data_IF_245517900580
#
_entry.id   IF_245517900580
#
_cell.length_a   1.000
_cell.length_b   1.000
_cell.length_c   1.000
_cell.angle_alpha   90.00
_cell.angle_beta   90.00
_cell.angle_gamma   90.00
#
_symmetry.space_group_name_H-M   'P 1'
#
loop_
_entity.id
_entity.type
_entity.pdbx_description
1 polymer ?
#
# COMPACT_ATOMS: atom_id res chain seq x y z
N UNK A 1 12.77 74.98 -9.79
CA UNK A 1 11.57 74.88 -9.83
C UNK A 1 11.23 73.97 -11.64
N UNK A 2 11.43 72.90 -11.13
CA UNK A 2 10.34 72.14 -11.94
C UNK A 2 11.31 70.72 -12.35
N UNK A 3 10.88 69.52 -11.46
CA UNK A 3 11.11 68.42 -11.05
C UNK A 3 10.02 67.40 -11.48
N UNK A 4 9.95 66.99 -12.98
CA UNK A 4 9.18 65.46 -13.25
C UNK A 4 9.63 65.00 -12.80
N UNK A 5 8.67 63.83 -11.84
CA UNK A 5 8.31 62.23 -11.89
C UNK A 5 7.21 61.94 -12.89
N UNK A 6 8.45 60.72 -13.08
CA UNK A 6 8.46 59.81 -14.29
C UNK A 6 7.34 58.67 -13.41
N UNK A 7 6.24 58.68 -13.84
CA UNK A 7 4.96 57.64 -13.54
C UNK A 7 4.75 56.53 -14.48
N UNK A 8 5.58 55.51 -14.16
CA UNK A 8 5.55 54.24 -15.04
C UNK A 8 4.37 53.15 -14.23
N UNK A 9 3.04 53.31 -14.62
CA UNK A 9 2.13 52.24 -15.19
C UNK A 9 2.26 51.09 -15.14
N UNK A 10 2.26 50.59 -14.11
CA UNK A 10 2.52 48.60 -14.02
C UNK A 10 1.15 48.55 -13.87
N UNK A 11 0.86 47.88 -15.57
CA UNK A 11 -0.61 47.04 -15.59
C UNK A 11 -0.24 45.74 -15.12
N UNK A 12 -0.93 45.40 -14.17
CA UNK A 12 -1.29 44.15 -13.67
C UNK A 12 -2.12 43.30 -14.11
N UNK A 13 -1.06 42.02 -15.49
CA UNK A 13 -1.67 41.59 -16.32
C UNK A 13 -2.13 40.04 -15.62
N UNK A 14 -2.04 39.91 -14.41
CA UNK A 14 -2.63 38.80 -13.49
C UNK A 14 -4.06 38.83 -13.11
N UNK A 15 -4.89 40.29 -12.94
CA UNK A 15 -6.52 40.08 -12.78
C UNK A 15 -7.20 39.63 -13.98
N UNK A 16 -6.58 39.36 -14.99
CA UNK A 16 -7.77 39.96 -16.29
C UNK A 16 -7.40 37.67 -16.97
N UNK A 17 -7.09 37.03 -16.14
CA UNK A 17 -6.75 35.72 -16.58
C UNK A 17 -7.48 34.75 -15.33
N UNK A 18 -8.19 35.43 -14.32
CA UNK A 18 -8.91 34.47 -13.24
C UNK A 18 -10.45 34.91 -13.67
N UNK A 19 -11.04 35.34 -14.04
CA UNK A 19 -12.17 35.79 -14.63
C UNK A 19 -13.21 35.16 -15.93
N UNK A 20 -12.23 34.13 -16.61
CA UNK A 20 -12.40 33.24 -18.01
C UNK A 20 -12.88 32.06 -17.69
N UNK A 21 -13.14 31.45 -16.40
CA UNK A 21 -13.74 30.45 -16.32
C UNK A 21 -14.86 30.06 -15.12
N UNK A 22 -16.14 30.41 -16.02
CA UNK A 22 -17.06 29.92 -14.82
C UNK A 22 -17.23 28.71 -14.61
N UNK A 23 -18.35 28.14 -13.65
CA UNK A 23 -18.12 27.19 -12.81
C UNK A 23 -19.14 26.48 -13.84
N UNK A 24 -19.64 26.86 -14.87
CA UNK A 24 -20.07 25.18 -15.86
C UNK A 24 -18.82 24.59 -16.88
N UNK A 25 -18.29 25.52 -16.78
CA UNK A 25 -17.07 25.03 -17.78
C UNK A 25 -16.21 23.70 -17.47
N UNK A 26 -15.98 23.90 -15.58
CA UNK A 26 -15.29 23.10 -14.61
C UNK A 26 -16.41 21.59 -14.86
N UNK A 27 -17.52 21.72 -14.79
CA UNK A 27 -18.61 20.69 -15.05
C UNK A 27 -18.50 19.95 -16.30
N UNK A 28 -17.80 20.40 -17.23
CA UNK A 28 -17.73 19.83 -18.68
C UNK A 28 -16.36 19.29 -18.73
N UNK A 29 -15.23 19.62 -18.29
CA UNK A 29 -14.38 18.20 -17.26
C UNK A 29 -15.12 17.00 -17.84
N UNK A 30 -15.01 16.32 -18.76
CA UNK A 30 -15.36 14.73 -18.21
C UNK A 30 -14.86 14.19 -16.73
N UNK A 31 -15.47 14.20 -16.46
CA UNK A 31 -15.67 13.95 -14.42
C UNK A 31 -14.95 12.39 -14.53
N UNK A 32 -14.97 11.48 -15.82
CA UNK A 32 -14.30 10.49 -15.17
C UNK A 32 -12.64 10.47 -15.46
N UNK A 33 -11.99 11.22 -16.57
CA UNK A 33 -10.79 11.92 -16.42
C UNK A 33 -10.10 11.62 -15.12
N UNK A 34 -11.10 13.23 -14.19
CA UNK A 34 -10.24 13.33 -13.05
C UNK A 34 -10.33 12.64 -12.15
N UNK A 35 -11.51 11.68 -12.24
CA UNK A 35 -12.03 10.60 -11.43
C UNK A 35 -10.80 9.47 -11.41
N UNK A 36 -9.85 8.97 -12.61
CA UNK A 36 -9.27 8.01 -12.91
C UNK A 36 -7.96 8.47 -12.88
N UNK A 37 -7.69 10.07 -13.03
CA UNK A 37 -6.38 10.60 -12.55
C UNK A 37 -6.41 10.69 -10.40
N UNK A 38 -7.22 10.81 -9.72
CA UNK A 38 -7.53 10.47 -9.07
C UNK A 38 -7.29 9.21 -8.24
N UNK A 39 -8.20 8.60 -8.64
CA UNK A 39 -7.76 7.04 -8.39
C UNK A 39 -6.28 6.43 -8.95
N UNK A 40 -5.75 6.72 -9.67
CA UNK A 40 -4.25 6.34 -9.96
C UNK A 40 -3.17 7.09 -9.28
N UNK A 41 -3.29 7.89 -8.01
CA UNK A 41 -2.66 8.63 -7.37
C UNK A 41 -2.75 7.86 -6.02
N UNK A 42 -4.24 7.55 -5.88
CA UNK A 42 -4.60 6.42 -4.56
C UNK A 42 -3.59 5.38 -4.83
N UNK A 43 -3.53 4.80 -6.19
CA UNK A 43 -3.35 3.33 -6.25
C UNK A 43 -1.80 3.24 -5.86
N UNK A 44 -0.86 4.49 -5.66
CA UNK A 44 0.28 4.83 -6.09
C UNK A 44 1.07 4.56 -4.33
N UNK A 45 0.13 4.32 -3.29
CA UNK A 45 0.82 4.37 -1.86
C UNK A 45 1.06 5.00 -1.43
N UNK A 46 1.10 6.93 -2.67
CA UNK A 46 1.40 8.00 -1.66
C UNK A 46 1.00 8.13 -0.50
N UNK A 47 1.44 9.29 0.19
CA UNK A 47 0.67 9.94 1.60
C UNK A 47 -0.28 10.70 1.28
N UNK A 48 -1.62 10.87 2.09
CA UNK A 48 -2.48 11.75 1.49
C UNK A 48 -2.65 13.10 1.75
N UNK A 49 -1.54 13.58 2.41
CA UNK A 49 -0.84 15.13 1.82
C UNK A 49 -0.07 15.24 0.30
N UNK A 50 0.33 14.27 0.00
CA UNK A 50 0.95 14.46 -1.28
C UNK A 50 0.05 14.35 -2.52
N UNK A 51 -1.16 13.74 -1.94
CA UNK A 51 -2.00 13.49 -3.27
C UNK A 51 -2.90 14.73 -3.40
N UNK A 52 -2.98 15.51 -2.19
CA UNK A 52 -3.96 16.69 -1.58
C UNK A 52 -3.21 17.71 -2.11
N UNK A 53 -2.07 17.81 -2.41
CA UNK A 53 -0.79 18.89 -2.85
C UNK A 53 -0.85 18.70 -4.38
N UNK A 54 -0.90 17.87 -5.34
CA UNK A 54 -1.19 17.34 -5.60
C UNK A 54 -2.38 17.74 -7.42
N UNK A 55 -3.69 17.16 -6.09
CA UNK A 55 -4.96 17.70 -6.48
C UNK A 55 -4.93 19.65 -6.36
N UNK A 56 -4.86 20.16 -5.62
CA UNK A 56 -4.56 21.40 -5.27
C UNK A 56 -3.57 22.05 -6.04
N UNK A 57 -2.78 21.57 -6.81
CA UNK A 57 -1.66 22.33 -7.75
C UNK A 57 -2.48 22.26 -9.35
N UNK A 58 -3.43 21.61 -9.48
CA UNK A 58 -4.43 20.91 -10.93
C UNK A 58 -5.65 22.02 -11.38
N UNK A 59 -6.67 21.65 -9.67
CA UNK A 59 -7.79 22.01 -9.94
C UNK A 59 -7.86 23.77 -8.76
N UNK A 60 -7.02 23.58 -8.04
CA UNK A 60 -6.86 24.62 -7.51
C UNK A 60 -7.57 24.19 -6.07
N UNK A 61 -7.33 24.92 -4.84
CA UNK A 61 -7.13 24.87 -3.20
C UNK A 61 -8.63 24.33 -2.66
N UNK A 62 -9.68 25.21 -3.46
CA UNK A 62 -11.19 25.07 -3.07
C UNK A 62 -11.64 23.93 -3.88
N UNK A 63 -11.06 23.61 -4.65
CA UNK A 63 -11.89 22.60 -5.52
C UNK A 63 -11.30 21.17 -4.87
N UNK A 64 -10.20 21.72 -4.63
CA UNK A 64 -9.43 20.10 -4.65
C UNK A 64 -10.18 19.57 -2.44
N UNK A 65 -10.79 20.54 -2.11
CA UNK A 65 -11.35 20.15 -0.70
C UNK A 65 -12.68 19.62 -1.13
N UNK A 66 -13.15 19.87 -1.88
CA UNK A 66 -14.78 19.49 -2.06
C UNK A 66 -14.41 18.01 -3.19
N UNK A 67 -13.40 18.02 -3.48
CA UNK A 67 -13.14 16.52 -4.30
C UNK A 67 -12.95 15.24 -3.44
N UNK A 68 -11.78 16.16 -2.21
CA UNK A 68 -11.32 15.30 -1.46
C UNK A 68 -12.69 14.54 -0.46
N UNK A 69 -14.04 16.00 0.35
CA UNK A 69 -15.20 15.31 0.86
C UNK A 69 -16.03 14.73 -0.11
N UNK A 70 -16.05 14.21 -0.83
CA UNK A 70 -16.85 13.76 -1.96
C UNK A 70 -16.31 11.90 -2.07
N UNK A 71 -15.07 12.10 -2.07
CA UNK A 71 -13.91 10.80 -2.10
C UNK A 71 -14.53 9.89 -0.55
N UNK A 72 -13.71 10.51 0.68
CA UNK A 72 -14.00 10.39 1.77
C UNK A 72 -15.57 9.73 2.17
N UNK A 73 -16.45 10.43 1.77
CA UNK A 73 -17.86 10.22 1.90
C UNK A 73 -17.87 9.16 0.95
N UNK A 74 -17.59 8.23 -0.18
CA UNK A 74 -17.62 7.42 -0.91
C UNK A 74 -17.07 5.94 -0.57
N UNK A 75 -15.85 6.36 0.57
CA UNK A 75 -15.00 5.42 0.96
C UNK A 75 -15.67 5.18 2.46
N UNK A 76 -16.25 6.07 3.10
CA UNK A 76 -16.96 5.78 4.70
C UNK A 76 -18.40 4.97 4.06
N UNK A 77 -18.98 5.15 2.83
CA UNK A 77 -19.94 4.22 2.19
C UNK A 77 -19.63 2.86 1.47
N UNK A 78 -18.87 2.76 1.27
CA UNK A 78 -17.35 1.18 1.08
C UNK A 78 -17.43 0.40 2.32
N UNK A 79 -16.82 1.02 3.25
CA UNK A 79 -16.61 0.29 4.39
C UNK A 79 -17.19 0.77 5.49
N UNK A 80 -18.06 0.20 6.19
CA UNK A 80 -18.96 0.69 7.02
C UNK A 80 -18.49 -0.17 8.40
N UNK A 81 -17.82 -0.85 8.17
CA UNK A 81 -17.20 -1.70 9.19
C UNK A 81 -15.79 -0.99 10.31
N UNK A 82 -15.45 0.22 9.93
CA UNK A 82 -14.39 1.11 10.81
C UNK A 82 -14.78 1.94 11.11
N UNK A 83 -15.61 2.61 10.80
CA UNK A 83 -16.05 4.19 11.66
C UNK A 83 -16.22 3.78 13.30
N UNK A 84 -16.20 3.29 14.18
CA UNK A 84 -16.26 3.09 14.86
C UNK A 84 -15.02 2.75 16.38
N UNK A 85 -13.94 3.21 16.13
CA UNK A 85 -12.97 3.21 17.07
C UNK A 85 -12.54 4.41 18.01
N UNK A 86 -13.39 4.89 18.55
CA UNK A 86 -12.67 5.67 19.66
C UNK A 86 -13.38 5.66 20.93
N UNK A 87 -12.48 5.71 22.17
CA UNK A 87 -12.54 5.55 23.61
C UNK A 87 -12.74 3.83 23.95
N UNK A 88 -11.91 3.50 24.68
CA UNK A 88 -11.57 3.51 25.74
C UNK A 88 -12.23 2.16 26.25
N UNK A 89 -12.10 1.19 27.37
CA UNK A 89 -13.01 0.55 28.22
C UNK A 89 -14.21 0.27 28.60
N UNK A 90 -14.00 -0.79 28.46
CA UNK A 90 -15.02 -2.06 29.04
C UNK A 90 -15.20 -3.27 28.85
N UNK A 91 -14.78 -4.20 28.08
CA UNK A 91 -15.11 -5.59 26.84
C UNK A 91 -14.74 -6.50 27.75
N UNK A 92 -14.34 -6.95 29.36
CA UNK A 92 -13.92 -7.79 29.28
C UNK A 92 -15.15 -8.28 30.26
N UNK A 93 -15.73 -7.67 30.67
CA UNK A 93 -17.45 -9.24 30.75
C UNK A 93 -18.63 -9.41 29.38
N UNK A 94 -18.85 -10.47 29.59
CA UNK A 94 -19.62 -10.97 29.13
C UNK A 94 -19.27 -11.21 27.32
N UNK A 95 -18.44 -12.04 26.77
CA UNK A 95 -19.03 -13.34 25.46
C UNK A 95 -20.42 -14.14 26.51
N UNK A 96 -21.15 -14.26 26.07
CA UNK A 96 -22.24 -15.89 26.20
C UNK A 96 -21.51 -16.32 25.61
N UNK A 97 -21.76 -17.76 25.45
CA UNK A 97 -21.85 -18.53 25.01
C UNK A 97 -22.32 -18.78 23.68
N UNK A 98 -21.86 -19.18 22.21
CA UNK A 98 -23.30 -19.10 21.10
C UNK A 98 -23.91 -20.52 21.53
N UNK A 99 -25.33 -20.19 21.53
CA UNK A 99 -26.25 -21.46 21.53
C UNK A 99 -26.03 -23.02 20.55
N UNK A 100 -25.44 -23.96 20.88
CA UNK A 100 -25.45 -25.20 20.03
C UNK A 100 -24.04 -25.56 20.16
N UNK A 101 -23.04 -25.61 21.09
CA UNK A 101 -22.19 -26.18 21.58
C UNK A 101 -22.27 -26.78 23.13
N UNK A 102 -22.96 -27.97 22.87
CA UNK A 102 -22.75 -28.48 23.94
C UNK A 102 -21.74 -29.90 24.14
N UNK A 103 -20.90 -28.77 24.82
CA UNK A 103 -19.48 -30.14 25.10
C UNK A 103 -20.03 -30.87 26.56
N UNK A 104 -20.56 -32.22 26.60
CA UNK A 104 -21.15 -32.30 27.76
C UNK A 104 -19.66 -33.17 28.17
N UNK A 105 -19.43 -31.91 29.13
CA UNK A 105 -18.14 -32.94 30.19
C UNK A 105 -18.74 -33.71 30.70
N UNK A 106 -18.41 -35.38 30.60
CA UNK A 106 -18.86 -36.10 31.37
C UNK A 106 -17.72 -36.06 32.60
N UNK A 107 -18.02 -35.54 33.42
CA UNK A 107 -17.56 -36.07 34.96
C UNK A 107 -17.66 -37.65 35.12
N UNK A 108 -16.37 -38.05 34.96
CA UNK A 108 -16.61 -39.79 35.43
C UNK A 108 -16.01 -39.61 36.77
N UNK A 109 -16.63 -40.08 38.44
CA UNK A 109 -16.32 -39.91 39.63
C UNK A 109 -15.61 -41.63 39.42
N UNK A 110 -14.34 -41.45 40.32
CA UNK A 110 -13.29 -42.65 40.84
C UNK A 110 -13.92 -43.84 40.90
N UNK A 111 -14.97 -43.55 41.62
CA UNK A 111 -15.53 -45.06 42.13
C UNK A 111 -16.49 -45.63 40.53
N UNK A 112 -16.66 -45.72 39.09
CA UNK A 112 -17.22 -45.96 38.38
C UNK A 112 -16.31 -46.49 37.39
N UNK A 113 -15.12 -46.20 37.77
CA UNK A 113 -13.49 -46.72 36.44
C UNK A 113 -13.73 -48.38 36.99
N UNK A 114 -14.06 -49.07 36.13
CA UNK A 114 -13.36 -50.67 36.34
C UNK A 114 -12.54 -50.90 35.67
N UNK A 115 -11.57 -52.04 36.37
CA UNK A 115 -10.40 -52.29 36.29
C UNK A 115 -10.00 -52.31 34.82
N UNK A 116 -10.91 -53.14 34.21
CA UNK A 116 -11.34 -53.17 32.80
C UNK A 116 -11.24 -51.37 31.82
N UNK A 117 -11.91 -50.92 32.55
CA UNK A 117 -12.36 -49.50 31.67
C UNK A 117 -10.89 -48.81 31.49
N UNK A 118 -9.93 -48.62 32.85
CA UNK A 118 -8.66 -48.52 32.87
C UNK A 118 -7.41 -49.46 32.22
N UNK A 119 -7.95 -50.52 31.96
CA UNK A 119 -6.94 -51.33 30.69
C UNK A 119 -7.33 -51.23 29.77
N UNK A 120 -8.56 -50.63 29.29
CA UNK A 120 -8.76 -50.14 27.53
C UNK A 120 -8.39 -48.79 27.86
N UNK A 121 -8.52 -48.00 28.52
CA UNK A 121 -7.91 -46.59 28.20
C UNK A 121 -6.36 -46.68 28.20
N UNK A 122 -5.42 -47.38 28.84
CA UNK A 122 -4.30 -47.43 28.84
C UNK A 122 -3.99 -48.33 27.84
N UNK A 123 -4.75 -49.73 27.15
CA UNK A 123 -4.02 -50.01 25.85
C UNK A 123 -4.40 -48.86 24.79
N UNK A 124 -5.51 -47.97 24.66
CA UNK A 124 -5.67 -47.36 23.55
C UNK A 124 -4.87 -46.34 23.39
N UNK A 125 -4.28 -45.60 24.93
CA UNK A 125 -3.00 -44.65 24.76
C UNK A 125 -2.10 -45.46 24.53
N UNK A 126 -1.80 -46.96 24.82
CA UNK A 126 -0.27 -47.94 24.10
C UNK A 126 -0.17 -48.15 23.09
N UNK A 127 -1.86 -48.31 22.55
CA UNK A 127 -1.65 -48.21 21.05
C UNK A 127 -1.63 -47.65 19.93
N UNK A 128 -2.01 -46.02 20.73
CA UNK A 128 -1.89 -45.18 20.11
C UNK A 128 -0.07 -44.32 20.06
N UNK A 129 0.58 -45.16 20.90
CA UNK A 129 1.55 -45.02 21.59
C UNK A 129 2.83 -45.68 20.40
N UNK A 130 2.40 -47.09 19.63
CA UNK A 130 3.33 -47.78 19.35
C UNK A 130 3.90 -47.13 18.23
N UNK A 131 3.41 -45.94 18.16
CA UNK A 131 4.51 -44.84 16.98
C UNK A 131 5.46 -44.29 18.39
N UNK A 132 6.88 -45.01 17.91
CA UNK A 132 7.94 -44.57 18.59
C UNK A 132 7.68 -43.31 19.44
N UNK A 133 7.56 -42.82 20.54
CA UNK A 133 7.18 -41.56 21.39
C UNK A 133 8.80 -40.87 21.02
N UNK A 134 8.42 -39.95 19.62
CA UNK A 134 9.29 -39.14 19.15
C UNK A 134 9.03 -37.74 19.87
N UNK A 135 9.83 -37.87 21.20
CA UNK A 135 9.61 -36.45 21.83
C UNK A 135 8.53 -35.44 20.91
N UNK A 136 8.12 -34.56 21.41
CA UNK A 136 7.58 -33.71 19.96
C UNK A 136 8.61 -33.02 19.85
N UNK A 137 9.69 -32.79 19.22
CA UNK A 137 10.31 -31.71 19.27
C UNK A 137 10.44 -30.03 19.60
N UNK A 138 10.86 -29.90 20.87
CA UNK A 138 10.67 -28.46 21.00
C UNK A 138 11.70 -27.04 20.42
N UNK A 139 10.96 -26.49 19.43
CA UNK A 139 11.78 -25.76 19.54
C UNK A 139 11.79 -24.15 20.01
N UNK A 140 12.79 -23.72 20.99
CA UNK A 140 13.05 -23.10 22.12
C UNK A 140 13.75 -21.90 20.99
N UNK A 141 13.46 -20.60 21.33
CA UNK A 141 14.24 -19.57 21.39
C UNK A 141 14.85 -18.98 22.36
N UNK A 142 15.46 -18.54 22.67
CA UNK A 142 16.37 -17.45 23.94
C UNK A 142 17.01 -16.50 23.34
N UNK A 143 16.14 -15.38 24.28
CA UNK A 143 16.82 -14.28 24.14
C UNK A 143 17.16 -13.36 25.34
N UNK A 144 18.19 -12.99 24.60
CA UNK A 144 19.44 -12.20 26.51
C UNK A 144 19.35 -10.54 26.26
N UNK A 145 19.50 -9.78 27.24
CA UNK A 145 19.61 -8.53 27.23
C UNK A 145 18.80 -8.11 27.63
N UNK A 146 17.44 -8.77 27.65
CA UNK A 146 16.31 -7.81 27.76
C UNK A 146 16.32 -6.50 29.06
N UNK A 147 16.70 -5.57 28.37
CA UNK A 147 16.28 -4.34 29.56
C UNK A 147 15.05 -4.51 29.88
N UNK A 148 14.28 -4.43 31.07
CA UNK A 148 13.46 -4.10 32.01
C UNK A 148 12.77 -2.91 31.70
N UNK A 149 13.38 -1.83 31.18
CA UNK A 149 12.64 -0.46 31.20
C UNK A 149 12.05 -0.50 29.58
N UNK A 150 12.33 -1.66 28.96
CA UNK A 150 11.84 -1.59 27.34
C UNK A 150 11.21 -2.87 26.94
N UNK A 151 11.80 -3.86 27.57
CA UNK A 151 11.20 -4.89 27.14
C UNK A 151 10.34 -5.87 27.80
N UNK A 152 8.86 -5.08 28.08
CA UNK A 152 7.74 -5.76 28.85
C UNK A 152 7.22 -7.41 27.89
N UNK A 153 7.38 -8.16 28.86
CA UNK A 153 6.29 -9.82 28.15
C UNK A 153 5.39 -9.39 27.39
N UNK A 154 4.52 -8.16 27.12
CA UNK A 154 3.70 -7.66 26.37
C UNK A 154 4.55 -7.42 24.61
N UNK A 155 5.35 -6.70 24.95
CA UNK A 155 6.23 -6.05 24.09
C UNK A 155 7.03 -7.44 23.35
N UNK A 156 7.43 -8.74 23.99
CA UNK A 156 7.99 -10.12 23.68
C UNK A 156 7.03 -10.35 22.91
N UNK A 157 6.04 -11.24 23.81
CA UNK A 157 4.74 -11.49 22.40
C UNK A 157 4.26 -10.45 21.83
N UNK A 158 4.09 -9.62 21.49
CA UNK A 158 3.95 -8.64 20.40
C UNK A 158 5.20 -9.20 19.34
N UNK A 159 6.06 -9.04 19.30
CA UNK A 159 6.72 -9.26 18.04
C UNK A 159 6.90 -10.47 17.87
N UNK A 160 7.19 -11.59 18.98
CA UNK A 160 7.79 -12.69 18.37
C UNK A 160 6.24 -13.65 17.84
N UNK A 161 5.21 -13.31 17.63
CA UNK A 161 3.94 -13.68 17.54
C UNK A 161 4.05 -13.09 16.16
N UNK A 162 4.97 -12.42 15.79
CA UNK A 162 5.10 -12.32 14.00
C UNK A 162 5.39 -13.45 13.23
N UNK A 163 6.27 -14.24 13.71
CA UNK A 163 6.94 -15.19 13.41
C UNK A 163 6.41 -16.81 13.32
N UNK A 164 5.25 -16.23 14.01
CA UNK A 164 4.29 -17.94 14.40
C UNK A 164 3.84 -18.32 15.39
N UNK A 165 3.24 -19.32 16.00
CA UNK A 165 2.41 -19.87 16.67
C UNK A 165 3.18 -19.69 18.17
N UNK A 166 3.29 -18.92 18.97
CA UNK A 166 3.93 -19.60 20.28
C UNK A 166 3.37 -20.11 20.95
N UNK A 167 3.87 -21.40 21.25
CA UNK A 167 3.71 -22.52 22.38
C UNK A 167 3.44 -21.61 24.10
N UNK A 168 4.35 -21.20 24.15
CA UNK A 168 5.01 -20.70 26.05
C UNK A 168 6.49 -19.92 25.64
N UNK A 169 6.19 -18.99 26.78
CA UNK A 169 6.79 -17.85 27.41
C UNK A 169 7.17 -17.72 28.28
N UNK A 170 8.79 -18.16 28.79
CA UNK A 170 9.46 -18.47 30.44
C UNK A 170 10.02 -16.86 29.89
N UNK A 171 9.87 -15.79 31.04
CA UNK A 171 10.79 -14.62 32.06
C UNK A 171 11.53 -15.03 33.00
N UNK A 172 13.00 -15.09 33.05
CA UNK A 172 14.24 -14.98 33.78
C UNK A 172 14.05 -13.30 33.57
N UNK A 173 13.82 -12.58 34.63
CA UNK A 173 14.27 -10.99 34.89
C UNK A 173 15.31 -10.93 35.50
N UNK A 174 15.69 -12.29 36.29
CA UNK A 174 17.03 -11.97 37.52
C UNK A 174 18.58 -11.77 36.07
N UNK A 175 18.17 -12.50 35.35
CA UNK A 175 19.09 -12.89 34.00
C UNK A 175 18.77 -12.10 33.20
N UNK A 176 17.93 -11.48 32.84
CA UNK A 176 17.78 -10.49 32.20
C UNK A 176 17.33 -11.23 30.69
N UNK A 177 16.79 -12.45 30.39
CA UNK A 177 16.24 -13.24 29.42
C UNK A 177 15.33 -13.92 29.27
N UNK A 178 14.80 -14.54 28.19
CA UNK A 178 13.15 -15.04 27.73
C UNK A 178 13.84 -16.57 27.29
N UNK A 179 12.69 -16.95 27.03
CA UNK A 179 12.51 -18.22 26.60
C UNK A 179 11.21 -18.73 25.87
N UNK A 180 11.43 -18.87 24.20
CA UNK A 180 10.00 -18.57 23.85
C UNK A 180 9.96 -20.20 23.16
N UNK A 181 9.15 -20.55 23.19
CA UNK A 181 8.36 -21.69 22.73
C UNK A 181 7.88 -21.84 21.38
N UNK A 182 8.04 -22.51 20.14
CA UNK A 182 7.35 -22.65 18.49
C UNK A 182 6.90 -23.79 18.52
N UNK A 183 5.86 -23.82 17.84
CA UNK A 183 5.26 -25.26 17.54
C UNK A 183 6.22 -25.94 16.36
N UNK A 184 6.54 -24.56 15.53
CA UNK A 184 7.71 -25.17 13.95
C UNK A 184 8.79 -24.78 14.01
N UNK A 185 10.02 -25.18 13.69
CA UNK A 185 11.15 -24.78 13.61
C UNK A 185 11.47 -23.78 12.45
N UNK A 186 10.67 -23.38 11.56
CA UNK A 186 10.31 -22.57 10.65
C UNK A 186 10.27 -21.45 10.54
N UNK A 187 9.48 -21.54 12.03
CA UNK A 187 8.69 -19.87 13.06
C UNK A 187 9.95 -19.68 13.51
N UNK A 188 10.85 -20.62 14.40
CA UNK A 188 11.73 -20.48 15.48
C UNK A 188 13.06 -19.96 14.74
N UNK A 189 13.48 -20.25 13.82
CA UNK A 189 14.14 -19.95 12.60
C UNK A 189 14.42 -18.53 12.33
N UNK A 190 12.86 -17.87 11.63
CA UNK A 190 12.83 -16.69 11.53
C UNK A 190 13.02 -16.16 12.83
N UNK A 191 12.39 -16.66 13.92
CA UNK A 191 12.21 -15.32 14.75
C UNK A 191 13.75 -15.09 15.35
N UNK A 192 15.21 -15.95 15.08
CA UNK A 192 16.24 -16.14 15.84
C UNK A 192 17.19 -14.95 14.55
N UNK A 193 16.52 -15.17 13.06
CA UNK A 193 17.28 -14.36 11.73
C UNK A 193 16.64 -12.94 12.26
N UNK A 194 15.43 -12.54 12.45
CA UNK A 194 14.78 -10.88 12.57
C UNK A 194 14.56 -10.38 13.67
N UNK A 195 14.02 -11.24 14.91
CA UNK A 195 13.64 -10.61 15.90
C UNK A 195 14.70 -9.66 16.61
N UNK A 196 15.82 -9.47 16.90
CA UNK A 196 16.57 -8.74 16.71
C UNK A 196 16.73 -7.20 16.15
N UNK A 197 16.18 -7.20 15.07
CA UNK A 197 15.86 -6.12 14.30
C UNK A 197 14.48 -5.53 14.39
N UNK A 198 13.59 -6.33 15.09
CA UNK A 198 12.47 -5.38 15.43
C UNK A 198 12.21 -5.20 16.85
N UNK A 199 13.02 -5.65 17.62
CA UNK A 199 13.39 -4.73 19.04
C UNK A 199 13.97 -3.48 19.26
N UNK A 200 14.44 -3.21 18.16
CA UNK A 200 14.78 -2.46 18.10
C UNK A 200 16.64 -1.92 18.87
N UNK A 201 16.84 -3.10 20.09
CA UNK A 201 18.11 -3.03 21.03
C UNK A 201 18.90 -3.86 20.22
N UNK A 202 20.42 -2.96 20.27
CA UNK A 202 21.56 -4.17 19.49
C UNK A 202 22.28 -5.02 20.05
N UNK A 203 21.40 -4.46 21.50
CA UNK A 203 22.69 -5.40 22.37
C UNK A 203 21.49 -6.52 22.53
N UNK A 204 20.37 -7.26 22.14
CA UNK A 204 19.95 -8.33 22.13
C UNK A 204 20.17 -9.45 21.50
N UNK A 205 20.57 -10.63 22.35
CA UNK A 205 21.26 -11.49 21.59
C UNK A 205 19.81 -12.68 21.36
N UNK A 206 19.88 -13.35 20.18
CA UNK A 206 18.39 -14.20 19.87
C UNK A 206 19.21 -15.11 19.08
N UNK A 207 18.86 -16.54 20.07
CA UNK A 207 19.54 -17.76 19.74
C UNK A 207 18.13 -18.73 19.85
N UNK A 208 19.16 -20.11 19.36
CA UNK A 208 18.28 -21.26 19.86
C UNK A 208 18.72 -21.89 21.27
N UNK A 209 17.80 -21.85 22.08
CA UNK A 209 18.19 -22.57 23.52
C UNK A 209 19.15 -24.10 23.03
N UNK A 210 18.26 -24.61 22.37
CA UNK A 210 19.19 -26.01 21.80
C UNK A 210 19.38 -26.49 20.32
N UNK A 211 20.50 -26.57 20.01
CA UNK A 211 20.98 -25.96 18.18
C UNK A 211 19.92 -27.66 17.79
N UNK A 212 19.20 -27.06 16.74
CA UNK A 212 18.06 -27.75 15.90
C UNK A 212 18.81 -28.88 15.15
N UNK A 213 18.70 -29.35 14.13
CA UNK A 213 19.36 -30.65 13.16
C UNK A 213 20.01 -29.79 12.42
N UNK A 214 20.98 -29.57 12.22
CA UNK A 214 21.80 -28.80 10.91
C UNK A 214 21.14 -29.12 9.46
N UNK A 215 20.55 -30.48 9.35
CA UNK A 215 19.85 -30.71 8.19
C UNK A 215 18.71 -30.16 7.52
N UNK A 216 17.72 -29.68 8.65
CA UNK A 216 16.22 -29.50 8.71
C UNK A 216 16.82 -27.80 8.71
N UNK A 217 17.66 -27.45 9.25
CA UNK A 217 17.78 -25.68 9.07
C UNK A 217 18.39 -26.07 7.47
N UNK A 218 19.39 -26.58 6.78
CA UNK A 218 19.09 -26.44 5.46
C UNK A 218 18.44 -26.45 4.48
N UNK A 219 17.71 -27.23 4.97
CA UNK A 219 16.55 -27.55 4.49
C UNK A 219 15.42 -26.38 3.91
N UNK A 220 15.57 -25.31 5.18
CA UNK A 220 14.46 -24.43 5.51
C UNK A 220 15.40 -23.06 4.87
N UNK A 221 16.47 -22.97 4.29
CA UNK A 221 17.57 -22.31 4.45
C UNK A 221 16.91 -22.08 2.38
N UNK A 222 17.23 -23.75 1.80
CA UNK A 222 17.00 -23.99 0.06
C UNK A 222 15.63 -23.00 -0.12
N UNK A 223 14.87 -23.81 0.69
CA UNK A 223 13.51 -23.25 0.80
C UNK A 223 13.01 -21.96 0.53
N UNK A 224 13.18 -21.11 1.14
CA UNK A 224 13.55 -19.61 1.28
C UNK A 224 14.15 -18.90 0.12
N UNK A 225 15.02 -19.30 -0.55
CA UNK A 225 16.23 -19.29 -1.44
C UNK A 225 15.52 -19.52 -2.42
N UNK A 226 14.60 -20.60 -2.53
CA UNK A 226 14.11 -21.21 -3.91
C UNK A 226 12.50 -19.64 -3.98
N UNK A 227 12.06 -19.62 -2.78
CA UNK A 227 11.52 -18.90 -2.90
C UNK A 227 11.35 -17.79 -2.91
N UNK A 228 12.68 -16.94 -2.70
CA UNK A 228 13.34 -15.74 -3.08
C UNK A 228 13.35 -15.16 -4.80
N UNK A 229 14.08 -16.74 -5.46
CA UNK A 229 13.83 -16.32 -6.84
C UNK A 229 12.65 -16.47 -7.19
N UNK A 230 11.31 -17.62 -6.94
CA UNK A 230 10.34 -17.32 -7.49
C UNK A 230 9.47 -15.65 -7.41
N UNK A 231 9.58 -15.05 -5.88
CA UNK A 231 9.75 -14.26 -6.26
C UNK A 231 10.28 -12.51 -7.07
N UNK A 232 11.49 -12.53 -7.09
CA UNK A 232 12.08 -11.81 -8.01
C UNK A 232 11.61 -11.98 -9.50
N UNK A 233 11.48 -13.40 -10.13
CA UNK A 233 11.54 -13.78 -11.27
C UNK A 233 9.58 -13.04 -11.43
N UNK A 234 9.02 -13.19 -10.67
CA UNK A 234 7.38 -12.40 -10.85
C UNK A 234 7.50 -11.03 -10.91
N UNK A 235 8.44 -10.36 -9.61
CA UNK A 235 8.64 -8.96 -10.31
C UNK A 235 9.15 -8.58 -11.20
N UNK A 236 10.14 -9.12 -11.94
CA UNK A 236 11.02 -8.86 -13.04
C UNK A 236 9.77 -8.88 -14.51
N UNK A 237 8.61 -10.25 -13.71
CA UNK A 237 8.03 -10.62 -15.11
C UNK A 237 6.59 -9.11 -15.15
N UNK A 238 6.23 -9.06 -13.59
CA UNK A 238 5.51 -7.39 -13.78
C UNK A 238 5.97 -6.32 -14.28
N UNK A 239 7.53 -6.25 -13.92
CA UNK A 239 7.68 -4.45 -14.36
C UNK A 239 7.79 -4.89 -16.18
N UNK A 240 8.27 -6.05 -16.71
CA UNK A 240 7.93 -5.78 -18.24
C UNK A 240 6.40 -5.57 -18.74
N UNK A 241 5.46 -6.44 -18.06
CA UNK A 241 4.50 -6.04 -18.31
C UNK A 241 3.84 -4.75 -18.66
N UNK A 242 4.37 -3.57 -17.43
CA UNK A 242 4.06 -2.29 -17.30
C UNK A 242 4.69 -1.46 -18.85
N UNK A 243 6.09 -1.72 -19.16
CA UNK A 243 7.32 -1.43 -20.00
C UNK A 243 6.42 -1.64 -21.38
N UNK A 244 5.85 -2.72 -21.67
CA UNK A 244 4.85 -2.90 -22.80
C UNK A 244 3.54 -2.22 -23.20
N UNK A 245 2.62 -2.13 -21.50
CA UNK A 245 1.46 -1.13 -21.94
C UNK A 245 1.77 0.02 -21.98
N UNK A 246 3.29 0.75 -21.60
CA UNK A 246 3.73 2.25 -21.73
C UNK A 246 4.04 2.17 -23.07
N UNK A 247 4.68 1.39 -23.78
CA UNK A 247 4.86 1.52 -25.19
C UNK A 247 3.64 1.43 -25.97
N UNK A 248 2.63 1.38 -25.78
CA UNK A 248 0.96 0.74 -26.04
C UNK A 248 0.78 1.94 -25.92
N UNK A 249 1.12 2.64 -24.75
CA UNK A 249 0.09 3.94 -25.02
C UNK A 249 1.23 5.10 -24.93
N UNK A 250 2.10 4.91 -25.08
CA UNK A 250 3.10 5.97 -26.25
C UNK A 250 2.43 5.99 -28.18
N UNK A 251 2.86 4.92 -27.92
CA UNK A 251 2.21 4.81 -29.32
C UNK A 251 0.85 4.93 -30.05
N UNK A 252 -0.20 4.84 -29.13
CA UNK A 252 -1.26 5.46 -29.38
C UNK A 252 -1.61 6.89 -29.10
N UNK A 253 -0.95 7.99 -28.12
CA UNK A 253 -0.82 8.92 -28.52
C UNK A 253 -0.17 9.58 -29.61
N UNK A 254 0.68 9.08 -30.55
CA UNK A 254 1.35 9.36 -31.27
C UNK A 254 0.31 9.21 -32.50
N UNK A 255 -0.25 7.68 -32.44
CA UNK A 255 -1.33 8.50 -33.52
C UNK A 255 -2.76 9.48 -33.29
N UNK A 256 -2.64 9.62 -32.13
CA UNK A 256 -3.73 10.50 -31.74
C UNK A 256 -3.09 12.13 -32.13
N UNK A 257 -2.30 12.20 -32.22
CA UNK A 257 -1.31 13.64 -32.37
C UNK A 257 -1.26 13.78 -33.94
N UNK A 258 -1.10 12.84 -34.68
CA UNK A 258 -1.09 12.70 -36.27
C UNK A 258 -2.18 13.22 -36.32
N UNK A 259 -3.55 12.03 -36.09
CA UNK A 259 -5.03 12.78 -36.49
C UNK A 259 -5.15 14.14 -36.11
N UNK A 260 -4.71 14.65 -34.98
CA UNK A 260 -5.47 15.67 -34.48
C UNK A 260 -4.77 16.89 -35.77
N UNK A 261 -3.43 16.69 -36.07
CA UNK A 261 -2.55 17.48 -37.17
C UNK A 261 -3.24 17.04 -38.33
N UNK A 262 -3.72 15.92 -38.85
CA UNK A 262 -4.61 16.31 -40.45
C UNK A 262 -6.08 16.70 -40.20
N UNK A 263 -6.95 16.87 -38.82
CA UNK A 263 -8.03 17.66 -38.89
C UNK A 263 -7.96 18.92 -38.72
N UNK A 264 -6.50 19.86 -38.67
CA UNK A 264 -6.48 20.96 -38.09
C UNK A 264 -5.68 21.30 -39.78
N UNK A 265 -5.19 20.65 -39.76
CA UNK A 265 -4.75 20.82 -41.26
C UNK A 265 -6.09 21.09 -42.58
N UNK A 266 -7.02 20.01 -42.45
CA UNK A 266 -8.73 20.13 -43.20
C UNK A 266 -9.07 21.12 -42.98
N UNK A 267 -9.16 21.65 -41.58
CA UNK A 267 -9.75 22.84 -41.10
C UNK A 267 -9.30 24.13 -41.63
N UNK A 268 -8.18 24.25 -41.62
CA UNK A 268 -7.44 25.63 -42.19
C UNK A 268 -7.56 25.68 -43.73
N UNK A 269 -7.19 24.52 -44.40
CA UNK A 269 -7.49 24.56 -46.09
C UNK A 269 -9.11 24.64 -46.09
N UNK A 270 -9.80 24.48 -45.87
CA UNK A 270 -11.52 24.57 -45.97
C UNK A 270 -11.75 26.44 -45.19
N UNK A 271 -10.97 26.78 -44.21
CA UNK A 271 -11.27 28.20 -43.71
C UNK A 271 -10.27 29.15 -44.66
N UNK A 272 -9.22 28.72 -45.21
CA UNK A 272 -8.47 29.39 -46.99
C UNK A 272 -9.43 29.64 -47.92
N UNK A 273 -10.05 28.36 -47.92
CA UNK A 273 -10.69 28.62 -49.39
C UNK A 273 -12.52 29.54 -49.32
N UNK A 274 -12.95 29.43 -47.82
CA UNK A 274 -13.87 30.39 -47.37
C UNK A 274 -12.87 32.03 -47.63
N UNK A 275 -12.54 32.13 -46.98
CA UNK A 275 -11.76 33.44 -46.90
C UNK A 275 -11.42 34.08 -48.80
N UNK A 276 -11.16 33.05 -49.50
CA UNK A 276 -11.38 33.57 -51.40
C UNK A 276 -12.45 33.96 -51.19
N UNK A 277 -13.45 33.90 -50.76
CA UNK A 277 -15.17 34.84 -51.50
C UNK A 277 -15.40 35.72 -50.52
N UNK A 278 -14.77 36.23 -48.91
CA UNK A 278 -14.94 37.05 -48.48
C UNK A 278 -14.10 38.50 -48.70
N UNK A 279 -14.15 39.52 -49.47
CA UNK A 279 -13.06 40.72 -49.41
C UNK A 279 -12.66 41.03 -47.85
N UNK A 280 -13.75 41.76 -46.93
CA UNK A 280 -13.64 42.45 -46.01
C UNK A 280 -12.86 41.92 -44.47
N UNK A 281 -12.56 40.67 -44.65
CA UNK A 281 -12.29 39.83 -43.22
C UNK A 281 -11.08 39.31 -43.70
N UNK A 282 -10.46 39.44 -44.84
CA UNK A 282 -9.08 39.19 -45.00
C UNK A 282 -7.61 39.59 -43.98
N UNK A 283 -7.42 40.67 -44.29
CA UNK A 283 -6.37 40.99 -43.08
C UNK A 283 -6.03 40.78 -41.76
N UNK A 284 -7.09 40.76 -40.84
CA UNK A 284 -6.60 40.92 -39.49
C UNK A 284 -6.49 39.01 -38.73
N UNK A 285 -7.43 38.47 -40.06
CA UNK A 285 -7.43 37.12 -39.51
C UNK A 285 -6.21 36.32 -40.55
N UNK A 286 -5.69 37.02 -41.59
CA UNK A 286 -4.47 36.61 -42.23
C UNK A 286 -3.02 37.00 -40.75
N UNK A 287 -3.37 37.81 -40.09
CA UNK A 287 -2.40 37.97 -39.32
C UNK A 287 -2.26 37.12 -38.58
N UNK A 288 -3.32 36.25 -37.88
CA UNK A 288 -3.67 35.38 -36.49
C UNK A 288 -2.99 33.79 -37.11
N UNK A 289 -3.44 33.88 -38.40
CA UNK A 289 -3.19 32.43 -39.28
C UNK A 289 -1.70 32.27 -38.91
N UNK A 290 -1.01 33.81 -38.93
CA UNK A 290 0.50 33.57 -39.25
C UNK A 290 1.08 33.05 -38.04
N UNK A 291 0.99 33.83 -36.78
CA UNK A 291 1.12 33.65 -35.69
C UNK A 291 1.07 32.30 -35.29
N UNK A 292 -0.10 31.61 -35.42
CA UNK A 292 -0.44 30.08 -35.50
C UNK A 292 0.52 29.65 -35.64
N UNK A 293 1.06 29.71 -37.21
CA UNK A 293 2.03 29.00 -37.92
C UNK A 293 3.11 29.04 -37.37
N UNK A 294 3.73 30.13 -36.90
CA UNK A 294 5.05 30.58 -35.82
C UNK A 294 5.04 29.95 -34.17
N UNK A 295 3.72 29.67 -33.62
CA UNK A 295 3.67 28.91 -32.76
C UNK A 295 3.68 27.75 -33.00
N UNK A 296 3.43 27.14 -33.91
CA UNK A 296 3.43 25.11 -34.00
C UNK A 296 5.08 25.08 -34.44
N UNK A 297 5.79 26.18 -34.97
CA UNK A 297 7.09 25.86 -35.64
C UNK A 297 8.21 26.09 -34.17
N UNK A 298 7.73 27.11 -33.58
CA UNK A 298 8.31 27.28 -32.66
C UNK A 298 8.47 25.94 -31.04
N UNK A 299 7.46 25.29 -31.80
CA UNK A 299 7.04 24.02 -30.45
C UNK A 299 7.66 22.81 -31.41
N UNK A 300 7.31 22.32 -32.78
CA UNK A 300 8.10 21.49 -33.35
C UNK A 300 9.72 21.45 -33.27
N UNK A 301 10.37 22.88 -32.86
CA UNK A 301 11.53 22.97 -32.92
C UNK A 301 12.00 22.85 -31.44
N UNK A 302 10.96 22.94 -30.41
CA UNK A 302 11.47 22.61 -28.80
C UNK A 302 10.93 20.98 -28.94
N UNK A 303 10.11 20.62 -29.47
CA UNK A 303 10.48 18.66 -28.80
C UNK A 303 11.43 18.26 -29.99
N UNK A 304 11.85 18.65 -30.73
CA UNK A 304 13.04 17.98 -31.33
C UNK A 304 14.57 18.68 -30.86
N UNK A 305 15.26 19.23 -30.04
CA UNK A 305 16.17 19.58 -29.62
C UNK A 305 17.53 18.77 -30.32
N UNK A 306 17.90 18.84 -30.91
CA UNK A 306 19.14 17.92 -31.89
C UNK A 306 20.26 18.27 -30.89
#
# INVERSE_FOLDING_TARGET
MDSGEDSTKNINIESSVSEILTTNEISNINSHILIDYVNSLFRRKNSNETILKNIETVVGETASEEIFKIFEQKYENQNPENANDSILDDTLKRRKPKPGWSTQIVYVTPEGITDQLKEDILAEILSSTNGTLVSKERFIVFVAGLESSFNSISRIYKVFKLFGRICAIEEDKENNVAFIEYAKLVDAYHAVKKAQKLLGNKCLRVEFAKPPNPDAIHAIEQEIEKNRGIWQQNQESEIHKDDNTLKKNINIKGILVDEMKDILKRKMKNFLAALKYNDDITPKLLTDIQDLDKLIKENEKSANPN
#
